data_IF_247502487286
#
_entry.id   IF_247502487286
#
_cell.length_a   1.000
_cell.length_b   1.000
_cell.length_c   1.000
_cell.angle_alpha   90.00
_cell.angle_beta   90.00
_cell.angle_gamma   90.00
#
_symmetry.space_group_name_H-M   'P 1'
#
loop_
_entity.id
_entity.type
_entity.pdbx_description
1 polymer ?
#
# COMPACT_ATOMS: atom_id res chain seq x y z
N UNK A 1 57.16 18.41 12.77
CA UNK A 1 56.56 18.42 14.15
C UNK A 1 55.29 18.23 13.79
N UNK A 2 54.61 16.86 13.27
CA UNK A 2 53.18 17.08 13.27
C UNK A 2 52.58 16.88 14.62
N UNK A 3 51.25 17.89 14.53
CA UNK A 3 50.28 17.47 16.30
C UNK A 3 49.02 16.61 15.73
N UNK A 4 48.80 15.74 16.46
CA UNK A 4 48.10 14.63 16.43
C UNK A 4 45.84 15.07 15.75
N UNK A 5 45.47 14.04 15.78
CA UNK A 5 45.08 13.49 15.59
C UNK A 5 43.78 13.51 16.73
N UNK A 6 42.27 14.26 17.18
CA UNK A 6 41.63 13.69 17.84
C UNK A 6 40.51 12.89 17.46
N UNK A 7 40.17 12.09 18.58
CA UNK A 7 38.83 10.65 17.88
C UNK A 7 37.74 11.25 17.73
N UNK A 8 36.84 10.61 17.05
CA UNK A 8 35.17 10.07 17.09
C UNK A 8 34.60 10.15 18.27
N UNK A 9 33.64 10.98 18.74
CA UNK A 9 32.86 10.67 19.44
C UNK A 9 32.02 9.97 19.32
N UNK A 10 31.45 8.65 20.33
CA UNK A 10 30.88 7.19 19.92
C UNK A 10 29.33 7.95 19.88
N UNK A 11 28.63 6.92 18.51
CA UNK A 11 26.95 6.74 18.67
C UNK A 11 26.29 5.98 20.05
N UNK A 12 25.39 6.28 20.59
CA UNK A 12 25.01 5.22 21.73
C UNK A 12 24.40 3.62 21.07
N UNK A 13 24.97 2.77 21.97
CA UNK A 13 24.24 1.71 21.43
C UNK A 13 23.24 1.19 22.42
N UNK A 14 21.79 0.63 21.52
CA UNK A 14 20.78 0.43 22.09
C UNK A 14 21.29 -0.87 22.67
N UNK A 15 21.10 -1.74 23.36
CA UNK A 15 21.54 -3.30 24.36
C UNK A 15 20.02 -3.43 24.66
N UNK A 16 19.91 -4.54 23.63
CA UNK A 16 18.56 -5.34 23.90
C UNK A 16 18.98 -6.89 24.32
N UNK A 17 18.84 -7.20 25.61
CA UNK A 17 19.35 -8.54 25.82
C UNK A 17 17.88 -9.56 25.17
N UNK A 18 18.85 -10.90 25.15
CA UNK A 18 18.07 -12.35 24.53
C UNK A 18 16.63 -12.44 25.46
N UNK A 19 15.83 -12.94 25.20
CA UNK A 19 14.73 -13.60 26.51
C UNK A 19 15.32 -14.90 26.31
N UNK A 20 15.79 -15.33 27.34
CA UNK A 20 16.29 -17.32 27.24
C UNK A 20 15.36 -17.65 28.53
N UNK A 21 14.24 -18.69 27.96
CA UNK A 21 13.23 -19.42 28.43
C UNK A 21 12.70 -20.59 27.65
N UNK A 22 13.08 -21.88 28.11
CA UNK A 22 12.42 -22.89 27.39
C UNK A 22 11.72 -23.89 28.28
N UNK A 23 10.94 -24.79 27.76
CA UNK A 23 9.05 -24.92 28.37
C UNK A 23 9.26 -25.66 29.77
N UNK A 24 7.97 -25.96 30.35
CA UNK A 24 7.97 -26.84 31.07
C UNK A 24 6.62 -27.47 31.16
N UNK A 25 5.70 -28.82 30.57
CA UNK A 25 4.74 -29.44 30.05
C UNK A 25 4.73 -30.14 31.87
N UNK A 26 3.52 -29.97 32.06
CA UNK A 26 2.39 -31.41 32.96
C UNK A 26 1.18 -31.33 32.50
N UNK A 27 0.18 -32.44 32.16
CA UNK A 27 -0.21 -33.04 31.82
C UNK A 27 -1.14 -33.36 33.31
N UNK A 28 -2.79 -32.83 33.02
CA UNK A 28 -3.58 -33.47 33.98
C UNK A 28 -5.16 -33.47 33.42
N UNK A 29 -5.58 -34.87 32.66
CA UNK A 29 -6.80 -34.57 32.36
C UNK A 29 -8.10 -34.77 33.22
N UNK A 30 -9.29 -33.95 32.69
CA UNK A 30 -10.51 -34.28 33.10
C UNK A 30 -11.52 -33.77 32.77
N UNK A 31 -12.79 -34.92 32.40
CA UNK A 31 -13.49 -34.48 31.65
C UNK A 31 -14.80 -34.00 31.96
N UNK A 32 -14.96 -33.39 31.50
CA UNK A 32 -16.87 -32.71 31.69
C UNK A 32 -17.35 -32.32 30.03
N UNK A 33 -18.16 -32.29 29.87
CA UNK A 33 -19.32 -32.43 28.73
C UNK A 33 -20.32 -31.40 28.31
N UNK A 34 -20.08 -30.65 27.39
CA UNK A 34 -20.69 -30.10 26.31
C UNK A 34 -21.42 -28.92 26.92
N UNK A 35 -22.22 -27.85 26.22
CA UNK A 35 -22.39 -27.53 24.68
C UNK A 35 -21.97 -26.64 23.59
N UNK A 36 -22.64 -26.98 22.56
CA UNK A 36 -21.68 -25.92 21.44
C UNK A 36 -22.26 -24.29 21.46
N UNK A 37 -21.83 -23.61 21.32
CA UNK A 37 -21.76 -22.41 21.24
C UNK A 37 -20.90 -21.14 20.27
N UNK A 38 -19.97 -21.81 19.52
CA UNK A 38 -19.15 -20.89 18.43
C UNK A 38 -19.34 -21.75 17.02
N UNK A 39 -20.67 -21.81 16.70
CA UNK A 39 -20.84 -21.99 15.45
C UNK A 39 -21.60 -21.16 14.76
N UNK A 40 -21.72 -19.64 14.93
CA UNK A 40 -22.42 -18.32 14.95
C UNK A 40 -21.50 -17.69 14.25
N UNK A 41 -20.32 -17.50 13.79
CA UNK A 41 -19.59 -16.28 13.32
C UNK A 41 -18.83 -16.48 11.53
N UNK A 42 -19.03 -17.94 11.51
CA UNK A 42 -18.85 -18.63 9.88
C UNK A 42 -20.45 -18.19 9.41
N UNK A 43 -20.79 -17.68 9.76
CA UNK A 43 -22.81 -17.21 9.00
C UNK A 43 -22.36 -15.41 8.91
N UNK A 44 -21.62 -14.67 9.54
CA UNK A 44 -21.59 -13.01 8.82
C UNK A 44 -20.84 -12.89 7.93
N UNK A 45 -20.56 -14.00 7.06
CA UNK A 45 -19.62 -13.47 5.68
C UNK A 45 -19.78 -14.54 4.37
N UNK A 46 -21.21 -14.73 4.12
CA UNK A 46 -22.00 -15.22 3.29
C UNK A 46 -21.77 -13.85 2.72
N UNK A 47 -20.79 -12.80 2.32
CA UNK A 47 -21.36 -11.54 1.51
C UNK A 47 -21.89 -12.06 0.31
N UNK A 48 -23.36 -11.92 0.22
CA UNK A 48 -24.14 -11.71 -0.76
C UNK A 48 -23.72 -12.30 -1.84
N UNK A 49 -23.46 -13.40 -2.09
CA UNK A 49 -23.21 -13.63 -3.89
C UNK A 49 -24.38 -13.62 -4.21
N UNK A 50 -24.95 -12.45 -4.41
CA UNK A 50 -26.32 -11.90 -5.47
C UNK A 50 -25.40 -11.60 -6.53
N UNK A 51 -25.74 -12.15 -7.70
CA UNK A 51 -25.15 -12.01 -9.09
C UNK A 51 -25.84 -10.64 -9.33
N UNK A 52 -24.91 -9.99 -9.68
CA UNK A 52 -25.27 -8.54 -10.39
C UNK A 52 -26.61 -8.61 -10.79
N UNK A 53 -27.44 -7.22 -10.73
CA UNK A 53 -28.90 -8.03 -11.12
C UNK A 53 -29.00 -7.83 -12.68
N UNK A 54 -27.81 -7.27 -13.47
CA UNK A 54 -28.01 -7.22 -15.00
C UNK A 54 -27.80 -8.68 -15.33
N UNK A 55 -27.09 -9.47 -14.35
CA UNK A 55 -26.47 -10.62 -14.89
C UNK A 55 -27.97 -12.15 -14.61
N UNK A 56 -28.74 -11.18 -14.00
CA UNK A 56 -30.23 -11.55 -13.50
C UNK A 56 -31.20 -11.77 -14.65
N UNK A 57 -31.24 -11.96 -15.45
CA UNK A 57 -32.17 -11.64 -16.53
C UNK A 57 -32.29 -13.51 -16.80
N UNK A 58 -33.68 -13.59 -17.67
CA UNK A 58 -34.35 -14.71 -17.50
C UNK A 58 -33.24 -15.64 -18.64
N UNK A 59 -33.15 -17.22 -17.69
CA UNK A 59 -32.11 -17.75 -18.30
C UNK A 59 -32.17 -18.35 -19.94
N UNK A 60 -33.03 -17.69 -20.61
CA UNK A 60 -32.61 -17.81 -21.93
C UNK A 60 -31.95 -16.67 -22.77
N UNK A 61 -31.93 -15.84 -22.19
CA UNK A 61 -31.06 -14.29 -22.62
C UNK A 61 -29.48 -14.27 -22.59
N UNK A 62 -28.94 -15.29 -22.41
CA UNK A 62 -27.21 -15.25 -22.01
C UNK A 62 -26.46 -14.19 -22.68
N UNK A 63 -26.26 -12.72 -22.07
CA UNK A 63 -25.83 -11.98 -22.69
C UNK A 63 -24.93 -12.18 -23.51
N UNK A 64 -24.52 -11.70 -24.71
CA UNK A 64 -23.78 -11.76 -25.32
C UNK A 64 -22.03 -11.14 -24.70
N UNK A 65 -20.77 -12.14 -24.95
CA UNK A 65 -19.79 -11.40 -24.37
C UNK A 65 -19.52 -10.16 -24.49
N UNK A 66 -19.25 -9.49 -25.31
CA UNK A 66 -19.41 -8.23 -25.72
C UNK A 66 -20.19 -7.10 -24.44
N UNK A 67 -21.42 -7.35 -24.78
CA UNK A 67 -22.57 -7.01 -23.45
C UNK A 67 -22.07 -7.16 -22.40
N UNK A 68 -21.55 -8.30 -21.98
CA UNK A 68 -20.98 -9.10 -20.91
C UNK A 68 -19.89 -8.00 -19.73
N UNK A 69 -19.20 -7.70 -20.97
CA UNK A 69 -17.25 -6.77 -20.97
C UNK A 69 -18.10 -5.19 -20.24
N UNK A 70 -19.25 -5.33 -21.49
CA UNK A 70 -19.23 -3.53 -21.33
C UNK A 70 -20.39 -3.26 -19.75
N UNK A 71 -20.76 -4.22 -19.48
CA UNK A 71 -21.53 -4.39 -18.24
C UNK A 71 -20.80 -4.36 -16.74
N UNK A 72 -19.75 -5.21 -16.85
CA UNK A 72 -18.83 -5.40 -16.04
C UNK A 72 -17.77 -3.56 -15.94
N UNK A 73 -17.53 -3.49 -16.88
CA UNK A 73 -16.90 -2.13 -16.83
C UNK A 73 -17.66 -1.12 -16.41
N UNK A 74 -19.03 -1.18 -16.66
CA UNK A 74 -20.09 -0.49 -15.59
C UNK A 74 -20.48 -0.60 -14.40
N UNK A 75 -20.55 -1.48 -14.29
CA UNK A 75 -20.70 -1.83 -12.78
C UNK A 75 -19.07 -1.46 -11.72
N UNK A 76 -17.88 -2.06 -12.57
CA UNK A 76 -17.00 -1.54 -11.80
C UNK A 76 -16.63 -0.09 -11.39
N UNK A 77 -16.65 0.91 -12.76
CA UNK A 77 -16.91 2.39 -12.27
C UNK A 77 -17.82 2.31 -10.96
N UNK A 78 -19.20 1.81 -11.44
CA UNK A 78 -20.40 2.53 -10.37
C UNK A 78 -19.76 1.34 -8.54
N UNK A 79 -19.71 0.83 -8.45
CA UNK A 79 -18.78 0.22 -7.34
C UNK A 79 -17.60 0.60 -6.96
N UNK A 80 -16.29 1.14 -8.28
CA UNK A 80 -15.13 1.88 -7.97
C UNK A 80 -15.33 3.17 -7.01
N UNK A 81 -15.87 3.87 -8.22
CA UNK A 81 -16.49 5.25 -7.24
C UNK A 81 -17.44 5.17 -5.83
N UNK A 82 -18.53 4.00 -5.98
CA UNK A 82 -19.12 4.25 -4.23
C UNK A 82 -17.87 3.67 -2.99
N UNK A 83 -17.02 2.47 -2.98
CA UNK A 83 -15.87 2.37 -2.36
C UNK A 83 -14.80 3.51 -2.01
N UNK A 84 -15.03 4.13 -3.04
CA UNK A 84 -13.85 5.17 -3.03
C UNK A 84 -14.73 6.27 -2.05
N UNK A 85 -15.50 6.60 -2.72
CA UNK A 85 -16.45 7.50 -1.27
C UNK A 85 -16.24 7.27 -0.28
N UNK A 86 -16.82 6.04 -0.25
CA UNK A 86 -16.85 5.40 1.67
C UNK A 86 -15.61 5.67 2.22
N UNK A 87 -14.27 4.85 1.51
CA UNK A 87 -13.52 5.13 1.95
C UNK A 87 -12.29 6.14 2.08
N UNK A 88 -12.63 7.35 1.24
CA UNK A 88 -11.66 8.22 1.31
C UNK A 88 -12.79 9.57 1.71
N UNK A 89 -12.69 9.41 3.31
CA UNK A 89 -12.82 10.97 3.35
C UNK A 89 -12.31 12.54 3.53
N UNK A 90 -13.50 13.06 2.52
CA UNK A 90 -12.93 14.10 2.23
C UNK A 90 -11.60 14.99 1.84
N UNK A 91 -10.99 14.97 0.72
CA UNK A 91 -10.11 14.50 0.33
C UNK A 91 -9.55 15.93 0.15
N UNK A 92 -8.31 16.29 0.69
CA UNK A 92 -8.47 18.27 0.87
C UNK A 92 -7.15 18.57 -0.38
N UNK A 93 -6.91 19.63 -0.73
CA UNK A 93 -6.52 20.21 -1.67
C UNK A 93 -5.06 20.19 -1.50
N UNK A 94 -4.89 20.31 -0.07
CA UNK A 94 -3.35 19.87 0.59
C UNK A 94 -2.74 19.29 0.76
N UNK A 95 -3.54 18.29 0.71
CA UNK A 95 -3.00 16.56 0.80
C UNK A 95 -2.57 16.00 -0.60
N UNK A 96 -3.52 16.63 -2.04
CA UNK A 96 -2.80 15.97 -3.10
C UNK A 96 -1.67 16.87 -3.50
N UNK A 97 -1.34 18.24 -3.09
CA UNK A 97 -0.69 19.15 -3.60
C UNK A 97 1.01 18.68 -2.58
N UNK A 98 0.21 17.94 -1.00
CA UNK A 98 1.62 17.25 -0.70
C UNK A 98 2.10 16.04 -1.43
N UNK A 99 1.41 15.11 -2.12
CA UNK A 99 1.85 14.23 -2.17
C UNK A 99 2.52 14.69 -4.12
N UNK A 100 1.70 15.62 -4.44
CA UNK A 100 2.70 16.05 -5.41
C UNK A 100 4.17 16.59 -5.66
N UNK A 101 4.26 17.19 -4.28
CA UNK A 101 5.35 17.57 -3.78
C UNK A 101 6.50 16.38 -3.10
N UNK A 102 5.90 15.32 -2.75
CA UNK A 102 6.22 14.37 -2.14
C UNK A 102 6.96 13.91 -3.62
N UNK A 103 6.58 13.25 -4.72
CA UNK A 103 6.84 12.77 -5.87
C UNK A 103 7.65 13.44 -6.96
N UNK A 104 7.78 15.24 -6.35
CA UNK A 104 8.81 16.20 -6.95
C UNK A 104 10.12 15.47 -6.26
N UNK A 105 10.03 15.55 -4.85
CA UNK A 105 11.23 15.63 -3.85
C UNK A 105 11.73 14.00 -4.03
N UNK A 106 11.26 13.08 -4.14
CA UNK A 106 11.29 11.78 -4.46
C UNK A 106 12.33 11.51 -5.88
N UNK A 107 11.75 12.07 -7.18
CA UNK A 107 12.32 12.44 -8.63
C UNK A 107 13.73 13.04 -8.39
N UNK A 108 13.66 13.91 -7.21
CA UNK A 108 14.94 14.63 -7.35
C UNK A 108 16.05 14.11 -6.95
N UNK A 109 15.79 13.19 -5.18
CA UNK A 109 16.87 12.32 -4.65
C UNK A 109 17.45 11.34 -5.62
N UNK A 110 16.06 10.73 -6.23
CA UNK A 110 16.67 9.70 -7.63
C UNK A 110 17.88 10.26 -8.34
N UNK A 111 17.64 11.45 -8.81
CA UNK A 111 18.18 11.90 -9.94
C UNK A 111 19.55 12.58 -8.93
N UNK A 112 19.64 12.55 -8.11
CA UNK A 112 20.70 13.40 -7.63
C UNK A 112 22.20 12.15 -7.14
N UNK A 113 20.90 11.27 -6.59
CA UNK A 113 22.22 9.94 -6.60
C UNK A 113 22.20 8.85 -8.12
N UNK A 114 21.64 9.21 -8.91
CA UNK A 114 22.46 8.94 -10.23
C UNK A 114 23.66 9.67 -10.78
N UNK A 115 23.27 10.96 -10.84
CA UNK A 115 24.73 11.81 -10.73
C UNK A 115 25.37 11.55 -10.28
N UNK A 116 25.52 11.77 -8.73
CA UNK A 116 26.63 11.00 -7.79
C UNK A 116 27.44 10.08 -8.17
N UNK A 117 26.59 9.07 -8.53
CA UNK A 117 27.45 7.67 -8.92
C UNK A 117 28.09 7.76 -10.11
N UNK A 118 27.63 8.75 -11.12
CA UNK A 118 28.22 9.38 -12.29
C UNK A 118 29.24 9.67 -12.44
N UNK A 119 29.32 10.62 -11.26
CA UNK A 119 30.25 11.21 -10.88
C UNK A 119 31.70 11.30 -10.79
N UNK A 120 31.52 10.00 -10.17
CA UNK A 120 32.61 9.13 -9.46
C UNK A 120 33.87 9.29 -10.18
N UNK A 121 34.25 9.06 -11.19
CA UNK A 121 35.13 8.78 -12.33
C UNK A 121 35.54 7.25 -12.30
N UNK A 122 34.42 6.13 -11.40
CA UNK A 122 34.73 5.11 -11.14
C UNK A 122 33.67 4.30 -12.78
N UNK A 123 34.73 3.28 -13.27
CA UNK A 123 33.99 2.93 -14.38
C UNK A 123 32.42 1.85 -14.26
N UNK A 124 32.32 1.38 -12.82
CA UNK A 124 31.18 0.86 -12.73
C UNK A 124 30.85 1.34 -10.96
N UNK A 125 29.67 0.82 -10.59
CA UNK A 125 29.20 1.29 -9.54
C UNK A 125 29.36 -0.19 -8.55
N UNK A 126 29.74 -0.21 -7.49
CA UNK A 126 29.21 -1.16 -6.18
C UNK A 126 28.12 -1.40 -6.37
N UNK A 127 27.66 -2.73 -5.49
CA UNK A 127 26.54 -3.28 -5.56
C UNK A 127 25.69 -2.61 -4.62
N UNK A 128 26.34 -2.52 -3.40
CA UNK A 128 25.77 -1.54 -2.28
C UNK A 128 25.16 -0.08 -3.31
N UNK A 129 25.54 0.79 -3.95
CA UNK A 129 25.23 1.56 -4.72
C UNK A 129 24.45 1.39 -5.63
N UNK A 130 24.33 0.38 -6.15
CA UNK A 130 23.36 -0.03 -7.00
C UNK A 130 21.76 -0.58 -6.47
N UNK A 131 22.44 -1.10 -4.81
CA UNK A 131 21.09 -1.69 -3.85
C UNK A 131 20.47 -0.34 -3.56
N UNK A 132 21.13 0.87 -3.11
CA UNK A 132 20.16 2.07 -3.01
C UNK A 132 19.91 2.71 -4.08
N UNK A 133 20.59 2.98 -4.99
CA UNK A 133 19.91 3.94 -5.63
C UNK A 133 18.36 2.87 -6.43
N UNK A 134 18.81 1.47 -6.55
CA UNK A 134 17.08 0.98 -7.04
C UNK A 134 15.85 1.26 -5.92
N UNK A 135 16.57 1.53 -4.55
CA UNK A 135 15.00 2.06 -3.56
C UNK A 135 14.92 3.23 -3.79
N UNK A 136 16.14 4.42 -4.36
CA UNK A 136 15.40 5.70 -4.69
C UNK A 136 14.97 5.52 -5.75
N UNK A 137 14.70 4.99 -7.05
CA UNK A 137 13.83 4.07 -8.47
C UNK A 137 13.02 4.09 -7.77
N UNK A 138 12.52 2.81 -7.11
CA UNK A 138 11.32 2.50 -6.55
C UNK A 138 10.14 3.39 -5.82
N UNK A 139 11.11 3.83 -5.07
CA UNK A 139 9.95 5.04 -3.96
C UNK A 139 9.80 6.15 -5.58
N UNK A 140 10.13 6.43 -6.08
CA UNK A 140 10.09 7.99 -7.24
C UNK A 140 8.61 7.23 -7.85
N UNK A 141 8.92 5.64 -7.85
CA UNK A 141 8.04 5.12 -9.06
C UNK A 141 6.60 4.94 -8.66
N UNK A 142 7.19 4.19 -7.46
CA UNK A 142 5.63 4.32 -6.67
C UNK A 142 4.57 5.29 -6.29
N UNK A 143 4.97 6.59 -5.79
CA UNK A 143 4.45 7.40 -5.39
C UNK A 143 4.25 8.61 -6.65
N UNK A 144 4.81 8.45 -8.00
CA UNK A 144 4.25 8.91 -9.11
C UNK A 144 3.20 7.91 -9.36
N UNK A 145 2.84 6.99 -9.04
CA UNK A 145 2.16 6.09 -9.98
C UNK A 145 0.84 6.19 -9.46
N UNK A 146 1.20 6.36 -8.08
CA UNK A 146 -0.18 6.31 -6.71
C UNK A 146 -0.92 7.61 -7.00
N UNK A 147 0.34 8.88 -7.37
CA UNK A 147 -0.20 10.35 -7.90
C UNK A 147 -1.21 10.36 -9.17
N UNK A 148 -0.82 9.25 -9.93
CA UNK A 148 -1.22 9.12 -11.71
C UNK A 148 -2.72 8.56 -11.00
N UNK A 149 -2.70 7.69 -10.57
CA UNK A 149 -3.73 6.77 -10.11
C UNK A 149 -5.03 7.95 -9.38
N UNK A 150 -4.49 8.55 -8.29
CA UNK A 150 -5.42 9.51 -7.80
C UNK A 150 -6.04 10.58 -8.81
N UNK A 151 -4.98 10.89 -10.02
CA UNK A 151 -5.49 12.33 -10.54
C UNK A 151 -6.62 11.14 -11.91
N UNK A 152 -6.33 10.51 -11.97
CA UNK A 152 -7.46 9.30 -12.96
C UNK A 152 -8.41 9.02 -11.63
N UNK A 153 -8.69 8.65 -10.72
CA UNK A 153 -9.69 8.62 -9.75
C UNK A 153 -10.58 10.03 -9.54
N UNK A 154 -9.80 10.87 -9.44
CA UNK A 154 -10.51 12.33 -9.21
C UNK A 154 -11.46 12.97 -10.68
N UNK A 155 -10.57 12.58 -12.12
CA UNK A 155 -11.20 12.90 -13.04
C UNK A 155 -12.33 11.83 -13.11
N UNK A 156 -12.41 10.69 -12.82
CA UNK A 156 -13.50 9.53 -12.94
C UNK A 156 -14.82 9.86 -11.91
N UNK A 157 -14.48 10.86 -10.87
CA UNK A 157 -15.79 11.53 -10.13
C UNK A 157 -15.87 10.49 -9.06
N UNK A 158 -14.72 9.26 -9.05
CA UNK A 158 -14.39 8.74 -8.14
C UNK A 158 -14.08 9.23 -6.33
N UNK A 159 -13.01 10.30 -6.58
CA UNK A 159 -12.84 10.93 -5.51
C UNK A 159 -13.00 12.79 -5.76
N UNK A 160 -13.69 13.12 -4.45
CA UNK A 160 -14.06 14.10 -4.66
C UNK A 160 -13.15 15.17 -3.66
N UNK A 161 -12.75 16.78 -4.26
CA UNK A 161 -11.45 17.18 -3.67
C UNK A 161 -12.65 18.26 -2.86
N UNK A 162 -12.38 18.58 -1.69
CA UNK A 162 -13.01 19.87 -0.82
C UNK A 162 -12.06 21.07 -0.58
N UNK A 163 -12.74 21.73 -0.01
CA UNK A 163 -11.95 23.04 -0.39
C UNK A 163 -11.34 23.41 1.08
N UNK A 164 -11.15 22.26 2.32
CA UNK A 164 -10.32 22.50 3.09
C UNK A 164 -10.82 23.29 4.19
N UNK A 165 -12.47 24.13 4.07
CA UNK A 165 -13.12 24.55 5.02
C UNK A 165 -13.97 24.01 5.94
N UNK A 166 -13.43 23.25 6.59
CA UNK A 166 -14.56 22.46 7.81
C UNK A 166 -14.37 22.96 9.04
#
# INVERSE_FOLDING_TARGET
>A
MPAAAAPVDAAPRISVAPPTGKPKATKKAAAGRAPARQASTMQARAASSRRPVWVAGDADDALNGKQYVRELDRFSAVEGRKIAQDTLIDVRSDEIEGLARLAAVARGRYLAKLLDSGGSGRPTMQEAEVSELRRFRETYEEVREGLKILKEAIEAGEVKVGDGKG
#
